data_IF_759081701828
#
_entry.id   IF_759081701828
#
_cell.length_a   1.000
_cell.length_b   1.000
_cell.length_c   1.000
_cell.angle_alpha   90.00
_cell.angle_beta   90.00
_cell.angle_gamma   90.00
#
_symmetry.space_group_name_H-M   'P 1'
#
loop_
_entity.id
_entity.type
_entity.pdbx_description
1 polymer ?
#
# COMPACT_ATOMS: atom_id res chain seq x y z
N UNK A 1 -22.14 9.60 19.03
CA UNK A 1 -20.82 9.16 18.09
C UNK A 1 -20.99 8.06 17.75
N UNK A 2 -20.82 7.83 15.98
CA UNK A 2 -21.50 7.05 15.23
C UNK A 2 -20.07 6.08 14.92
N UNK A 3 -20.04 5.01 15.18
CA UNK A 3 -18.30 4.29 14.91
C UNK A 3 -18.73 3.05 13.91
N UNK A 4 -20.25 3.08 12.97
CA UNK A 4 -20.63 2.20 12.00
C UNK A 4 -19.46 2.03 10.81
N UNK A 5 -18.77 1.66 10.03
CA UNK A 5 -18.38 1.87 8.92
C UNK A 5 -19.31 2.16 7.87
N UNK A 6 -18.96 2.59 6.77
CA UNK A 6 -19.73 3.20 5.61
C UNK A 6 -19.78 1.52 4.92
N UNK A 7 -20.11 0.98 3.88
CA UNK A 7 -20.16 0.31 2.92
C UNK A 7 -19.26 0.33 2.26
N UNK A 8 -18.20 1.48 1.70
CA UNK A 8 -17.33 1.43 1.15
C UNK A 8 -16.13 1.10 2.11
N UNK A 9 -16.10 2.16 3.67
CA UNK A 9 -15.02 1.87 4.48
C UNK A 9 -14.56 0.13 4.45
N UNK A 10 -16.02 -0.76 4.76
CA UNK A 10 -16.20 -2.01 5.20
C UNK A 10 -15.45 -2.90 3.98
N UNK A 11 -15.82 -2.34 2.59
CA UNK A 11 -15.59 -3.20 1.24
C UNK A 11 -13.52 -2.93 1.36
N UNK A 12 -13.26 -1.75 1.56
CA UNK A 12 -11.34 -1.79 1.49
C UNK A 12 -11.10 -2.56 2.18
N UNK A 13 -11.14 -2.06 3.79
CA UNK A 13 -10.75 -3.17 4.77
C UNK A 13 -10.78 -4.35 4.69
N UNK A 14 -12.10 -4.86 4.33
CA UNK A 14 -12.03 -6.49 4.18
C UNK A 14 -11.28 -7.10 3.19
N UNK A 15 -11.67 -5.99 1.81
CA UNK A 15 -10.43 -6.70 0.95
C UNK A 15 -8.62 -6.90 1.30
N UNK A 16 -8.34 -5.81 1.77
CA UNK A 16 -7.20 -5.94 2.19
C UNK A 16 -6.96 -6.91 3.81
N UNK A 17 -7.68 -7.00 4.61
CA UNK A 17 -7.83 -8.55 5.17
C UNK A 17 -7.34 -9.84 4.78
N UNK A 18 -8.55 -9.75 3.98
CA UNK A 18 -8.81 -11.08 2.78
C UNK A 18 -7.58 -11.40 2.14
N UNK A 19 -7.33 -10.53 1.95
CA UNK A 19 -5.83 -10.81 0.96
C UNK A 19 -4.61 -11.07 2.09
N UNK A 20 -4.32 -10.58 2.74
CA UNK A 20 -3.64 -10.72 4.07
C UNK A 20 -3.73 -12.47 4.43
N UNK A 21 -5.07 -12.19 5.08
CA UNK A 21 -4.96 -13.96 4.76
C UNK A 21 -4.37 -15.33 4.67
N UNK A 22 -5.07 -14.80 3.41
CA UNK A 22 -4.92 -15.44 2.00
C UNK A 22 -4.08 -15.70 1.62
N UNK A 23 -3.12 -15.02 1.89
CA UNK A 23 -1.92 -14.93 0.60
C UNK A 23 -0.22 -14.66 1.62
N UNK A 24 -0.63 -13.58 2.48
CA UNK A 24 0.44 -13.74 3.63
C UNK A 24 0.46 -14.28 4.58
N UNK A 25 -0.36 -14.25 5.46
CA UNK A 25 -0.47 -15.42 6.73
C UNK A 25 0.19 -16.81 7.04
N UNK A 26 -0.47 -17.35 5.00
CA UNK A 26 0.31 -18.75 4.88
C UNK A 26 1.69 -19.10 4.70
N UNK A 27 2.31 -17.93 4.39
CA UNK A 27 4.14 -17.39 4.01
C UNK A 27 4.65 -16.81 4.91
N UNK A 28 4.09 -16.43 5.83
CA UNK A 28 5.12 -15.94 7.45
C UNK A 28 6.44 -16.16 7.66
N UNK A 29 5.77 -17.74 7.54
CA UNK A 29 7.67 -19.16 7.53
C UNK A 29 8.16 -19.12 7.08
N UNK A 30 8.13 -18.69 5.56
CA UNK A 30 8.88 -18.84 4.45
C UNK A 30 9.07 -17.54 4.10
N UNK A 31 8.83 -16.30 4.34
CA UNK A 31 9.01 -15.53 4.30
C UNK A 31 10.66 -14.86 5.45
N UNK A 32 9.97 -15.54 6.83
CA UNK A 32 11.44 -15.15 7.77
C UNK A 32 12.14 -15.94 7.59
N UNK A 33 12.23 -17.12 7.08
CA UNK A 33 13.49 -18.30 6.59
C UNK A 33 14.03 -17.41 5.44
N UNK A 34 13.09 -17.15 4.29
CA UNK A 34 14.33 -16.44 3.32
C UNK A 34 14.90 -14.93 3.97
N UNK A 35 14.13 -14.20 4.96
CA UNK A 35 15.04 -13.15 5.60
C UNK A 35 16.04 -13.97 6.23
N UNK A 36 16.05 -14.36 6.96
CA UNK A 36 17.08 -15.14 8.44
C UNK A 36 18.32 -16.30 7.55
N UNK A 37 18.16 -16.02 6.13
CA UNK A 37 19.12 -17.19 4.63
C UNK A 37 19.95 -16.62 4.58
N UNK A 38 20.28 -14.88 4.50
CA UNK A 38 21.42 -14.57 3.72
C UNK A 38 21.78 -12.77 3.86
N UNK A 39 21.97 -12.19 2.87
CA UNK A 39 22.40 -11.00 2.70
C UNK A 39 21.42 -9.67 3.48
N UNK A 40 21.56 -9.38 4.96
CA UNK A 40 20.96 -8.23 5.43
C UNK A 40 20.17 -7.58 4.24
N UNK A 41 20.74 -6.90 3.12
CA UNK A 41 20.09 -6.08 1.88
C UNK A 41 19.75 -6.72 0.79
N UNK A 42 19.36 -8.27 1.06
CA UNK A 42 18.61 -8.61 -0.35
C UNK A 42 17.38 -8.83 -0.30
N UNK A 43 16.63 -8.38 -1.19
CA UNK A 43 14.86 -8.12 -1.46
C UNK A 43 14.39 -9.82 -1.45
N UNK A 44 13.57 -9.22 -0.59
CA UNK A 44 12.65 -10.80 -0.19
C UNK A 44 11.86 -10.91 -1.51
N UNK A 45 12.15 -12.20 -2.16
CA UNK A 45 11.36 -12.98 -3.42
C UNK A 45 9.87 -12.76 -3.35
N UNK A 46 9.72 -13.44 -2.11
CA UNK A 46 8.58 -14.23 -1.57
C UNK A 46 7.85 -12.59 -1.53
N UNK A 47 7.79 -11.34 -0.97
CA UNK A 47 7.26 -10.21 -0.65
C UNK A 47 7.52 -9.76 -2.42
N UNK A 48 8.02 -9.59 -3.12
CA UNK A 48 7.94 -9.37 -4.42
C UNK A 48 6.61 -9.82 -4.97
N UNK A 49 6.44 -11.33 -4.99
CA UNK A 49 5.94 -12.36 -5.40
C UNK A 49 4.12 -11.04 -5.38
N UNK A 50 4.02 -11.50 -3.91
CA UNK A 50 3.11 -11.57 -3.09
C UNK A 50 2.71 -9.72 -3.56
N UNK A 51 3.37 -8.48 -3.42
CA UNK A 51 3.53 -7.23 -4.07
C UNK A 51 3.11 -7.36 -5.64
N UNK A 52 3.38 -8.15 -6.76
CA UNK A 52 2.63 -8.55 -8.55
C UNK A 52 1.19 -9.04 -7.92
N UNK A 53 0.76 -9.86 -6.95
CA UNK A 53 -0.80 -10.39 -6.52
C UNK A 53 -1.88 -9.00 -6.27
N UNK A 54 -1.09 -8.60 -5.46
CA UNK A 54 -1.79 -7.06 -4.95
C UNK A 54 -1.41 -6.08 -5.66
N UNK A 55 -0.67 -5.63 -6.79
CA UNK A 55 -1.35 -4.54 -7.73
C UNK A 55 -2.11 -5.45 -8.47
N UNK A 56 -2.12 -6.73 -9.12
CA UNK A 56 -3.17 -7.30 -9.76
C UNK A 56 -4.30 -7.30 -9.43
N UNK A 57 -4.35 -7.32 -8.03
CA UNK A 57 -5.36 -7.03 -7.01
C UNK A 57 -6.33 -5.85 -7.02
N UNK A 58 -5.49 -4.90 -7.70
CA UNK A 58 -5.97 -3.74 -7.21
C UNK A 58 -5.86 -3.02 -6.04
N UNK A 59 -5.18 -3.34 -5.36
CA UNK A 59 -5.31 -3.35 -3.41
C UNK A 59 -3.36 -2.90 -3.61
N UNK A 60 -2.82 -1.69 -4.30
CA UNK A 60 -1.75 -0.86 -4.41
C UNK A 60 -1.78 0.74 -4.15
N UNK A 61 -1.18 1.46 -3.36
CA UNK A 61 -0.82 2.38 -3.50
C UNK A 61 -1.82 3.03 -2.48
N UNK A 62 -2.65 2.22 -1.53
CA UNK A 62 -3.84 2.77 -1.02
C UNK A 62 -3.28 3.90 0.16
N UNK A 63 -2.59 4.31 0.23
CA UNK A 63 -2.07 5.59 1.13
C UNK A 63 -2.55 6.90 0.53
N UNK A 64 -2.36 7.04 -1.12
CA UNK A 64 -2.51 8.16 -1.60
C UNK A 64 -3.63 8.66 -1.78
N UNK A 65 -4.09 9.81 -1.89
CA UNK A 65 -5.22 10.58 -1.22
C UNK A 65 -5.57 10.69 -2.94
N UNK A 66 -7.35 10.83 -2.83
CA UNK A 66 -7.95 10.83 -4.10
C UNK A 66 -7.32 12.64 -4.92
N UNK A 67 -7.73 12.53 -5.77
CA UNK A 67 -7.30 13.47 -6.84
C UNK A 67 -7.41 15.25 -6.35
N UNK A 68 -8.88 15.02 -6.34
CA UNK A 68 -9.98 16.36 -5.96
C UNK A 68 -9.43 16.52 -3.98
N UNK A 69 -8.88 15.90 -3.53
CA UNK A 69 -9.07 16.20 -1.93
C UNK A 69 -8.18 17.09 -1.46
N UNK A 70 -6.70 17.99 -2.14
CA UNK A 70 -6.61 18.80 -1.05
C UNK A 70 -5.99 19.76 -1.69
N UNK A 71 -6.06 21.20 -0.92
CA UNK A 71 -5.13 22.17 -0.99
C UNK A 71 -3.99 22.44 -1.46
N UNK A 72 -3.52 21.42 -2.10
CA UNK A 72 -2.30 21.44 -3.19
C UNK A 72 -2.58 21.43 -4.05
N UNK A 73 -1.69 22.14 -5.64
CA UNK A 73 -1.69 21.76 -6.67
C UNK A 73 -0.88 20.61 -7.41
N UNK A 74 -1.87 19.14 -7.87
CA UNK A 74 -1.36 17.85 -8.14
C UNK A 74 -1.26 18.30 -9.38
N UNK A 75 -0.14 18.11 -10.10
CA UNK A 75 0.16 18.01 -11.33
C UNK A 75 -0.42 16.75 -11.90
N UNK A 76 -1.88 16.88 -12.90
CA UNK A 76 -2.86 16.11 -13.24
C UNK A 76 -2.21 15.66 -14.56
N UNK A 77 -0.58 15.89 -14.98
CA UNK A 77 -0.24 15.41 -16.25
C UNK A 77 0.28 13.86 -16.10
N UNK A 78 0.17 13.39 -14.62
CA UNK A 78 0.49 11.63 -13.75
C UNK A 78 -0.41 11.25 -14.05
N UNK A 79 -1.23 9.76 -15.06
CA UNK A 79 -1.70 9.17 -13.99
C UNK A 79 -1.45 8.61 -12.48
N UNK A 80 -1.89 8.67 -11.75
CA UNK A 80 -1.55 7.86 -10.21
C UNK A 80 -2.49 6.30 -10.40
N UNK A 81 -1.56 5.64 -10.22
CA UNK A 81 -2.30 4.26 -10.10
C UNK A 81 -2.91 3.94 -8.26
N UNK A 82 -3.93 4.53 -8.00
CA UNK A 82 -4.37 4.21 -6.55
C UNK A 82 -5.80 4.24 -6.42
N UNK A 83 -6.39 3.63 -5.96
CA UNK A 83 -7.73 3.34 -5.72
C UNK A 83 -8.63 5.16 -4.96
N UNK A 84 -7.81 5.82 -4.31
CA UNK A 84 -8.16 7.09 -3.78
C UNK A 84 -8.53 7.02 -2.59
N UNK A 85 -8.40 6.66 -1.76
CA UNK A 85 -8.94 6.28 -0.69
C UNK A 85 -8.77 7.29 -0.03
N UNK A 86 -9.84 8.07 1.03
CA UNK A 86 -10.01 8.87 2.24
C UNK A 86 -9.02 8.58 3.34
N UNK A 87 -8.13 9.34 4.24
CA UNK A 87 -7.48 8.74 4.84
C UNK A 87 -7.95 8.33 6.01
N UNK A 88 -8.97 8.18 6.22
CA UNK A 88 -10.06 7.24 7.10
C UNK A 88 -10.09 5.85 6.41
N UNK A 89 -10.88 5.83 5.12
CA UNK A 89 -10.69 4.51 4.76
C UNK A 89 -9.23 3.93 4.48
N UNK A 90 -8.40 4.63 4.07
CA UNK A 90 -6.43 3.98 4.42
C UNK A 90 -6.36 3.91 5.89
N UNK A 91 -6.73 4.26 7.30
CA UNK A 91 -6.26 3.85 8.23
C UNK A 91 -7.10 2.82 8.64
N UNK A 92 -8.61 2.13 8.18
CA UNK A 92 -9.11 0.92 8.42
C UNK A 92 -7.77 -0.24 7.52
N UNK A 93 -7.52 0.02 6.53
CA UNK A 93 -6.90 -0.37 5.91
C UNK A 93 -5.27 -0.91 6.64
N UNK A 94 -4.81 0.28 7.30
CA UNK A 94 -3.74 0.25 7.61
C UNK A 94 -3.82 -0.51 8.90
N UNK A 95 -4.80 -0.29 9.75
CA UNK A 95 -4.76 -1.18 10.97
C UNK A 95 -5.26 -2.79 10.86
N UNK A 96 -5.48 -3.13 9.25
CA UNK A 96 -4.67 -4.95 8.72
C UNK A 96 -3.73 -5.12 8.61
N UNK A 97 -3.18 -4.05 7.79
CA UNK A 97 -1.64 -4.29 7.53
C UNK A 97 -0.66 -4.45 9.01
N UNK A 98 -1.06 -3.41 9.90
CA UNK A 98 -0.48 -3.73 10.69
C UNK A 98 -0.16 -5.09 11.84
N UNK A 99 -0.75 -5.87 11.42
CA UNK A 99 -1.54 -7.56 12.16
C UNK A 99 -0.36 -8.35 11.64
N UNK A 100 0.05 -8.32 10.67
CA UNK A 100 1.15 -8.96 9.91
C UNK A 100 2.25 -8.22 9.68
N UNK A 101 3.86 -8.06 9.82
CA UNK A 101 4.69 -7.66 9.69
C UNK A 101 5.02 -8.17 7.73
N UNK A 102 5.97 -7.02 7.51
CA UNK A 102 5.57 -6.60 6.12
C UNK A 102 4.36 -6.55 5.46
N UNK A 103 3.35 -6.85 5.78
CA UNK A 103 2.40 -6.65 4.79
C UNK A 103 2.08 -5.51 4.02
N UNK A 104 2.59 -4.40 4.96
CA UNK A 104 2.22 -2.75 4.84
C UNK A 104 3.30 -2.68 3.13
N UNK A 105 4.45 -3.31 3.12
CA UNK A 105 5.74 -3.54 1.78
C UNK A 105 4.90 -4.17 0.71
N UNK A 106 3.71 -4.98 1.31
CA UNK A 106 3.33 -5.68 -0.14
C UNK A 106 2.32 -4.78 -0.73
N UNK A 107 1.62 -3.89 -0.23
CA UNK A 107 0.72 -3.16 -0.75
C UNK A 107 1.43 -1.45 -1.08
N UNK A 108 2.69 -1.71 -0.82
CA UNK A 108 3.28 -0.30 -1.44
C UNK A 108 3.10 0.71 -0.35
N UNK A 109 2.84 0.59 0.51
CA UNK A 109 2.27 1.45 1.50
C UNK A 109 3.30 1.29 3.19
N UNK A 110 4.35 1.43 2.64
CA UNK A 110 5.83 0.84 4.11
C UNK A 110 6.50 2.52 3.94
N UNK A 111 6.75 2.94 5.32
CA UNK A 111 7.42 3.84 5.37
C UNK A 111 8.72 3.42 5.36
N UNK A 112 9.80 4.32 4.77
CA UNK A 112 9.47 5.91 4.48
C UNK A 112 8.94 6.52 2.78
N UNK A 113 8.38 5.21 2.01
CA UNK A 113 8.38 5.70 0.87
C UNK A 113 7.43 6.00 0.15
N UNK A 114 6.32 5.98 1.28
CA UNK A 114 4.59 6.64 1.06
C UNK A 114 5.20 7.98 0.70
N UNK A 115 5.85 8.58 2.19
CA UNK A 115 6.08 9.78 2.21
C UNK A 115 7.05 10.74 0.97
N UNK A 116 7.75 9.68 0.52
CA UNK A 116 8.63 9.88 -0.91
C UNK A 116 8.07 10.09 -2.13
N UNK A 117 7.31 9.22 -2.03
CA UNK A 117 5.95 9.14 -2.60
C UNK A 117 5.25 10.05 -3.24
N UNK A 118 4.77 10.63 -2.05
CA UNK A 118 3.60 11.75 -2.15
C UNK A 118 4.47 12.57 -2.63
N UNK A 119 5.59 12.71 -2.15
CA UNK A 119 6.51 14.21 -2.05
C UNK A 119 6.86 14.66 -3.66
N UNK A 120 7.25 13.50 -4.06
CA UNK A 120 7.67 13.24 -6.10
C UNK A 120 6.31 13.52 -6.68
N UNK A 121 5.21 13.02 -6.38
CA UNK A 121 3.96 13.16 -6.89
C UNK A 121 3.46 14.33 -7.20
N UNK A 122 3.93 15.43 -5.92
CA UNK A 122 3.20 16.81 -6.17
C UNK A 122 4.18 18.03 -6.02
N UNK A 123 5.47 17.55 -6.46
CA UNK A 123 6.44 18.49 -6.48
C UNK A 123 7.47 18.34 -7.16
N UNK A 124 7.34 17.03 -7.72
CA UNK A 124 8.34 16.55 -9.13
C UNK A 124 8.27 17.26 -10.31
N UNK A 125 9.31 16.96 -11.18
CA UNK A 125 8.90 17.52 -12.53
C UNK A 125 8.60 16.43 -13.26
N UNK A 126 8.34 16.50 -14.49
CA UNK A 126 8.04 15.60 -15.21
C UNK A 126 9.04 14.52 -15.58
N UNK A 127 10.25 14.88 -15.77
CA UNK A 127 11.27 14.03 -15.64
C UNK A 127 11.77 13.23 -14.72
N UNK A 128 11.64 13.54 -13.36
CA UNK A 128 11.97 12.98 -12.12
C UNK A 128 10.60 12.10 -11.72
N UNK A 129 9.38 12.28 -12.41
CA UNK A 129 8.34 11.58 -12.03
C UNK A 129 8.01 10.49 -13.00
N UNK A 130 8.97 10.11 -14.73
CA UNK A 130 8.94 9.41 -15.49
C UNK A 130 9.73 8.16 -15.05
N UNK A 131 11.01 8.27 -14.48
CA UNK A 131 12.09 7.51 -14.01
C UNK A 131 11.71 6.81 -12.52
#
# INVERSE_FOLDING_TARGET
>A
MDFDLTERQAHWRDRVRTFIENNLRPRIDEIKAEDASGDRWKVLQTIEQEKAKAKAAGIWNLFMPPRNGGHHHVDDSFEFEGPGLTNLEYALCAEEMGRVYWSSEVFNCSAPDTGNMEVLHRYGSPEQKSR
#
